data_IF_033969575162
#
_entry.id   IF_033969575162
#
_cell.length_a   1.000
_cell.length_b   1.000
_cell.length_c   1.000
_cell.angle_alpha   90.00
_cell.angle_beta   90.00
_cell.angle_gamma   90.00
#
_symmetry.space_group_name_H-M   'P 1'
#
loop_
_entity.id
_entity.type
_entity.pdbx_description
1 polymer ?
#
# COMPACT_ATOMS: atom_id res chain seq x y z
N UNK A 1 13.00 -9.80 27.97
CA UNK A 1 12.23 -8.64 27.74
C UNK A 1 12.61 -7.49 26.97
N UNK A 2 13.93 -6.83 26.74
CA UNK A 2 14.40 -6.09 25.57
C UNK A 2 14.43 -6.30 24.48
N UNK A 3 14.98 -7.41 23.99
CA UNK A 3 14.84 -8.03 22.34
C UNK A 3 13.28 -7.98 21.83
N UNK A 4 11.97 -8.37 22.85
CA UNK A 4 10.61 -8.19 22.32
C UNK A 4 10.52 -6.82 22.39
N UNK A 5 10.95 -5.93 23.32
CA UNK A 5 10.50 -4.01 22.62
C UNK A 5 11.91 -3.88 21.97
N UNK A 6 12.72 -4.43 21.39
CA UNK A 6 13.23 -3.72 19.72
C UNK A 6 12.29 -4.38 18.84
N UNK A 7 11.89 -5.34 18.52
CA UNK A 7 10.75 -5.46 17.41
C UNK A 7 9.43 -4.87 17.77
N UNK A 8 8.84 -4.90 19.16
CA UNK A 8 7.78 -4.16 18.77
C UNK A 8 7.97 -2.52 18.43
N UNK A 9 8.84 -2.19 18.77
CA UNK A 9 9.55 -0.39 18.28
C UNK A 9 9.45 -0.47 16.83
N UNK A 10 10.08 -1.79 16.58
CA UNK A 10 10.48 -1.55 14.49
C UNK A 10 8.60 -1.75 13.67
N UNK A 11 7.62 -2.61 14.72
CA UNK A 11 6.26 -2.94 14.38
C UNK A 11 5.44 -2.38 14.52
N UNK A 12 5.53 -0.97 15.48
CA UNK A 12 4.92 -0.05 15.52
C UNK A 12 5.30 1.17 14.46
N UNK A 13 6.59 1.00 13.70
CA UNK A 13 6.79 2.01 13.21
C UNK A 13 5.99 1.27 11.75
N UNK A 14 6.16 -0.34 11.33
CA UNK A 14 5.29 -0.44 10.60
C UNK A 14 3.66 0.09 10.20
N UNK A 15 2.97 -0.48 11.44
CA UNK A 15 1.51 -0.16 11.66
C UNK A 15 1.21 1.46 11.27
N UNK A 16 2.20 2.02 11.67
CA UNK A 16 1.55 3.54 11.49
C UNK A 16 2.14 4.02 10.31
N UNK A 17 3.01 3.42 9.18
CA UNK A 17 2.89 3.41 8.21
C UNK A 17 1.85 2.88 7.62
N UNK A 18 1.16 1.90 7.46
CA UNK A 18 0.22 1.13 7.23
C UNK A 18 -1.14 1.96 7.34
N UNK A 19 -1.34 2.71 8.39
CA UNK A 19 -2.37 3.56 8.79
C UNK A 19 -2.52 4.84 8.01
N UNK A 20 -0.96 5.38 7.77
CA UNK A 20 -0.67 6.53 7.06
C UNK A 20 -1.27 6.83 5.72
N UNK A 21 -0.45 5.32 5.01
CA UNK A 21 -0.87 4.84 3.62
C UNK A 21 -2.15 4.64 3.70
N UNK A 22 -2.92 3.84 4.62
CA UNK A 22 -4.41 3.25 4.13
C UNK A 22 -5.45 4.29 4.04
N UNK A 23 -4.96 5.55 4.81
CA UNK A 23 -5.91 6.73 4.68
C UNK A 23 -5.82 7.89 3.60
N UNK A 24 -4.39 7.85 3.01
CA UNK A 24 -4.01 8.62 2.18
C UNK A 24 -4.15 7.95 0.76
N UNK A 25 -4.70 6.26 0.51
CA UNK A 25 -5.03 5.60 -0.48
C UNK A 25 -7.12 5.57 -0.25
N UNK A 26 -7.69 5.77 0.64
CA UNK A 26 -8.99 6.06 0.74
C UNK A 26 -9.27 7.04 0.40
N UNK A 27 -8.54 8.13 0.70
CA UNK A 27 -8.89 9.40 0.07
C UNK A 27 -8.49 10.29 -1.01
N UNK A 28 -7.21 9.50 -1.78
CA UNK A 28 -7.06 9.54 -3.13
C UNK A 28 -8.08 8.93 -3.88
N UNK A 29 -8.47 7.43 -3.67
CA UNK A 29 -9.40 6.99 -4.76
C UNK A 29 -10.83 7.23 -4.58
N UNK A 30 -10.81 7.57 -2.99
CA UNK A 30 -12.66 8.65 -3.51
C UNK A 30 -12.46 10.21 -3.93
N UNK A 31 -11.31 10.69 -3.84
CA UNK A 31 -10.90 12.25 -4.77
C UNK A 31 -11.44 12.40 -6.27
N UNK A 32 -10.75 10.86 -6.38
CA UNK A 32 -11.06 10.06 -7.82
C UNK A 32 -12.03 9.48 -8.69
N UNK A 33 -12.78 8.96 -7.56
CA UNK A 33 -13.83 8.47 -8.02
C UNK A 33 -15.02 9.14 -7.90
N UNK A 34 -15.11 10.64 -6.97
CA UNK A 34 -15.65 11.55 -7.17
C UNK A 34 -15.75 12.40 -8.66
N UNK A 35 -14.30 13.01 -9.11
CA UNK A 35 -14.04 13.38 -10.20
C UNK A 35 -14.74 12.40 -11.53
N UNK A 36 -14.19 10.93 -11.84
CA UNK A 36 -15.42 10.25 -12.40
C UNK A 36 -16.32 10.41 -13.03
N UNK A 37 -17.08 10.20 -11.36
CA UNK A 37 -18.24 10.40 -11.11
C UNK A 37 -19.18 11.71 -11.45
N UNK A 38 -18.73 12.61 -11.42
CA UNK A 38 -18.95 13.98 -12.28
C UNK A 38 -18.91 13.97 -13.41
N UNK A 39 -18.02 13.51 -14.27
CA UNK A 39 -17.30 13.62 -15.73
C UNK A 39 -18.03 12.23 -16.32
N UNK A 40 -18.61 11.25 -15.34
CA UNK A 40 -19.88 10.62 -15.55
C UNK A 40 -21.42 11.09 -16.24
N UNK A 41 -21.67 11.89 -15.03
CA UNK A 41 -23.25 12.50 -14.83
C UNK A 41 -23.13 13.89 -16.29
N UNK A 42 -21.83 14.61 -16.17
CA UNK A 42 -22.24 15.19 -17.57
C UNK A 42 -22.13 14.80 -18.90
N UNK A 43 -21.71 14.13 -19.18
CA UNK A 43 -21.34 12.74 -20.16
C UNK A 43 -22.75 12.46 -20.51
N UNK A 44 -23.65 11.45 -19.37
CA UNK A 44 -25.01 11.30 -19.52
C UNK A 44 -26.22 12.49 -19.80
N UNK A 45 -25.91 13.46 -19.32
CA UNK A 45 -26.58 14.84 -19.47
C UNK A 45 -26.61 15.55 -21.50
N UNK A 46 -25.15 15.69 -21.98
CA UNK A 46 -25.33 15.53 -22.56
C UNK A 46 -25.02 14.76 -24.22
N UNK A 47 -25.25 13.49 -23.75
CA UNK A 47 -26.15 12.34 -24.52
C UNK A 47 -27.68 12.36 -24.51
N UNK A 48 -27.63 12.61 -23.52
CA UNK A 48 -29.92 12.99 -23.13
C UNK A 48 -30.27 14.02 -23.94
N UNK A 49 -28.82 14.93 -24.43
CA UNK A 49 -29.79 16.29 -25.41
C UNK A 49 -29.08 16.15 -26.33
N UNK A 50 -28.74 14.81 -26.78
CA UNK A 50 -28.21 14.78 -28.57
C UNK A 50 -27.42 15.97 -28.69
N UNK A 51 -26.67 16.24 -28.02
CA UNK A 51 -25.47 16.91 -28.07
C UNK A 51 -23.92 16.40 -28.15
N UNK A 52 -23.27 16.86 -29.22
CA UNK A 52 -21.88 16.02 -29.87
C UNK A 52 -20.84 15.62 -28.39
N UNK A 53 -20.25 15.99 -28.51
CA UNK A 53 -18.76 15.59 -27.53
C UNK A 53 -18.35 16.67 -28.19
N UNK A 54 -18.34 17.94 -26.98
CA UNK A 54 -17.37 18.90 -27.18
C UNK A 54 -15.68 18.44 -27.65
N UNK A 55 -14.94 19.57 -27.86
CA UNK A 55 -13.24 19.66 -27.51
C UNK A 55 -13.65 19.20 -26.50
N UNK A 56 -13.40 20.38 -25.40
CA UNK A 56 -13.23 20.62 -24.11
C UNK A 56 -13.76 19.25 -23.64
N UNK A 57 -15.50 18.59 -23.56
CA UNK A 57 -15.12 16.94 -22.91
C UNK A 57 -14.37 16.40 -23.39
N UNK A 58 -13.60 15.95 -24.36
CA UNK A 58 -12.95 14.88 -24.96
C UNK A 58 -11.44 15.05 -24.43
N UNK A 59 -10.59 16.53 -24.34
CA UNK A 59 -9.66 16.85 -23.55
C UNK A 59 -10.38 16.46 -22.12
N UNK A 60 -10.89 16.71 -21.43
CA UNK A 60 -11.38 16.47 -19.94
C UNK A 60 -11.58 14.85 -19.78
N UNK A 61 -11.67 13.97 -20.94
CA UNK A 61 -11.93 12.69 -20.56
C UNK A 61 -10.45 12.55 -20.68
N UNK A 62 -9.43 12.80 -21.72
CA UNK A 62 -8.01 12.18 -21.59
C UNK A 62 -7.58 12.92 -19.87
N UNK A 63 -7.67 13.54 -19.80
CA UNK A 63 -7.30 14.28 -18.64
C UNK A 63 -7.46 13.59 -17.51
N UNK A 64 -9.08 12.75 -17.38
CA UNK A 64 -9.13 11.79 -16.45
C UNK A 64 -8.92 10.95 -16.79
N UNK A 65 -8.57 9.70 -17.94
CA UNK A 65 -7.89 8.66 -17.87
C UNK A 65 -6.31 9.09 -17.25
N UNK A 66 -5.65 10.19 -17.56
CA UNK A 66 -4.40 10.32 -17.01
C UNK A 66 -3.98 10.71 -15.78
N UNK A 67 -4.86 11.35 -14.96
CA UNK A 67 -5.34 11.02 -13.83
C UNK A 67 -5.69 10.21 -12.83
N UNK A 68 -6.44 9.18 -13.43
CA UNK A 68 -6.65 7.64 -12.72
C UNK A 68 -5.30 6.77 -13.02
N UNK A 69 -4.18 6.73 -14.10
CA UNK A 69 -3.24 6.38 -13.92
C UNK A 69 -2.58 6.67 -12.93
N UNK A 70 -2.13 8.00 -12.94
CA UNK A 70 -0.98 9.00 -12.17
C UNK A 70 -1.26 8.57 -10.92
N UNK A 71 -2.49 8.64 -10.37
CA UNK A 71 -3.03 7.88 -9.27
C UNK A 71 -2.64 6.89 -8.56
N UNK A 72 -3.18 6.13 -9.43
CA UNK A 72 -3.09 4.21 -9.42
C UNK A 72 -1.46 3.91 -9.18
N UNK A 73 -0.61 4.53 -10.22
CA UNK A 73 0.57 4.27 -10.17
C UNK A 73 1.56 4.88 -8.84
N UNK A 74 0.86 5.92 -8.63
CA UNK A 74 1.32 6.78 -7.32
C UNK A 74 1.01 5.56 -6.08
N UNK A 75 0.05 5.89 -6.00
CA UNK A 75 -0.48 4.33 -4.85
C UNK A 75 0.25 3.06 -4.51
N UNK A 76 0.81 2.73 -5.99
CA UNK A 76 1.32 1.41 -6.56
C UNK A 76 2.63 1.58 -5.67
N UNK A 77 3.50 2.80 -6.38
CA UNK A 77 5.01 3.30 -5.93
C UNK A 77 4.80 2.69 -4.19
N UNK A 78 4.15 4.08 -3.37
CA UNK A 78 4.19 4.36 -2.04
C UNK A 78 3.61 3.04 -1.65
N UNK A 79 3.09 2.28 -1.68
CA UNK A 79 2.87 0.67 -1.13
C UNK A 79 4.08 0.07 -0.87
N UNK A 80 4.99 0.29 -2.75
CA UNK A 80 6.04 -0.61 -2.65
C UNK A 80 6.94 0.17 -1.20
N UNK A 81 6.92 1.05 -1.24
CA UNK A 81 8.00 1.45 -0.15
C UNK A 81 7.72 1.07 1.11
N UNK A 82 6.36 0.65 1.28
CA UNK A 82 5.92 -0.30 2.68
C UNK A 82 6.81 -1.60 2.76
N UNK A 83 6.86 -2.51 1.80
CA UNK A 83 7.41 -3.67 1.90
C UNK A 83 9.24 -3.53 2.61
N UNK A 84 9.79 -2.47 2.34
CA UNK A 84 11.44 -1.77 3.06
C UNK A 84 11.17 -2.08 4.65
N UNK A 85 10.20 -1.35 5.58
CA UNK A 85 9.51 -1.25 6.68
C UNK A 85 9.16 -2.69 7.39
N UNK A 86 8.77 -3.53 6.42
CA UNK A 86 8.14 -4.93 6.66
C UNK A 86 9.59 -5.49 6.78
N UNK A 87 10.44 -5.70 5.79
CA UNK A 87 11.61 -6.46 5.91
C UNK A 87 12.34 -5.71 7.39
N UNK A 88 12.36 -4.65 7.23
CA UNK A 88 13.08 -4.11 9.09
C UNK A 88 12.52 -5.05 10.15
N UNK A 89 11.44 -5.61 10.48
CA UNK A 89 10.62 -5.92 11.16
C UNK A 89 11.09 -7.48 11.32
N UNK A 90 10.84 -7.72 9.84
CA UNK A 90 11.82 -9.46 9.96
C UNK A 90 13.19 -9.50 10.62
N UNK A 91 13.85 -8.88 10.01
CA UNK A 91 15.24 -8.56 10.24
C UNK A 91 15.51 -8.35 11.91
N UNK A 92 14.76 -7.11 12.12
CA UNK A 92 14.85 -7.50 13.95
C UNK A 92 14.48 -8.79 14.43
N UNK A 93 13.52 -9.11 14.40
CA UNK A 93 13.01 -10.40 14.80
C UNK A 93 14.53 -11.30 15.11
N UNK A 94 14.91 -11.63 13.27
CA UNK A 94 16.29 -12.45 13.10
C UNK A 94 17.44 -12.11 14.15
N UNK A 95 17.32 -10.66 13.88
CA UNK A 95 18.50 -10.79 15.36
C UNK A 95 18.09 -10.65 16.63
N UNK A 96 16.92 -10.82 16.98
CA UNK A 96 16.50 -10.64 18.27
C UNK A 96 16.39 -12.24 18.95
N UNK A 97 16.18 -13.08 18.21
CA UNK A 97 15.47 -14.20 18.54
C UNK A 97 16.17 -15.36 17.32
N UNK A 98 17.12 -15.49 16.70
CA UNK A 98 17.58 -15.97 16.13
C UNK A 98 18.17 -17.21 16.72
N UNK A 99 19.45 -16.60 17.79
CA UNK A 99 20.41 -16.76 18.45
C UNK A 99 19.70 -18.07 19.66
N UNK A 100 18.29 -17.85 20.25
CA UNK A 100 17.72 -18.21 21.02
C UNK A 100 16.90 -19.56 20.59
N UNK A 101 16.55 -19.58 19.30
CA UNK A 101 16.15 -20.83 18.30
C UNK A 101 17.33 -21.97 18.41
N UNK A 102 18.41 -21.54 18.14
CA UNK A 102 19.75 -22.20 17.88
C UNK A 102 20.01 -23.16 19.61
N UNK A 103 19.76 -21.83 20.61
CA UNK A 103 20.14 -22.54 22.01
C UNK A 103 19.44 -23.55 22.67
N UNK A 104 17.62 -23.33 21.92
CA UNK A 104 16.67 -24.27 22.44
C UNK A 104 17.07 -25.50 21.96
N UNK A 105 17.33 -25.96 20.51
CA UNK A 105 17.67 -26.98 19.72
C UNK A 105 18.93 -27.77 20.60
N UNK A 106 18.89 -28.47 21.45
CA UNK A 106 20.25 -29.22 21.79
C UNK A 106 20.82 -29.78 21.08
N UNK A 107 21.98 -29.44 20.06
CA UNK A 107 22.70 -30.39 19.07
C UNK A 107 22.27 -31.62 19.11
N UNK A 108 22.62 -32.46 20.65
CA UNK A 108 22.01 -33.52 21.40
C UNK A 108 20.72 -34.14 20.06
N UNK A 109 19.63 -33.52 19.97
CA UNK A 109 18.93 -33.94 18.89
C UNK A 109 19.38 -34.50 17.70
N UNK A 110 19.64 -33.91 17.13
CA UNK A 110 20.41 -34.43 15.61
C UNK A 110 21.79 -35.47 16.15
N UNK A 111 22.57 -35.38 16.62
CA UNK A 111 23.50 -36.38 17.18
C UNK A 111 22.66 -38.13 17.56
N UNK A 112 21.69 -38.24 17.83
CA UNK A 112 20.71 -38.92 18.43
C UNK A 112 20.35 -40.50 17.01
N UNK A 113 21.25 -40.24 16.41
CA UNK A 113 21.52 -41.31 15.06
C UNK A 113 22.56 -41.63 14.81
N UNK A 114 23.37 -42.31 15.18
CA UNK A 114 24.25 -43.95 15.03
C UNK A 114 23.72 -44.93 15.84
#
# INVERSE_FOLDING_TARGET
MEQCACVERELDKVLQKFLTYGQHCEQSLEELLHYVGQLRAELASAALQGTPLSATLSLVMSQCCRKIKDTVQKLASDHKDIHSSVSRVGKAIDRNFDSEICGVVSDAVWDARE
#
